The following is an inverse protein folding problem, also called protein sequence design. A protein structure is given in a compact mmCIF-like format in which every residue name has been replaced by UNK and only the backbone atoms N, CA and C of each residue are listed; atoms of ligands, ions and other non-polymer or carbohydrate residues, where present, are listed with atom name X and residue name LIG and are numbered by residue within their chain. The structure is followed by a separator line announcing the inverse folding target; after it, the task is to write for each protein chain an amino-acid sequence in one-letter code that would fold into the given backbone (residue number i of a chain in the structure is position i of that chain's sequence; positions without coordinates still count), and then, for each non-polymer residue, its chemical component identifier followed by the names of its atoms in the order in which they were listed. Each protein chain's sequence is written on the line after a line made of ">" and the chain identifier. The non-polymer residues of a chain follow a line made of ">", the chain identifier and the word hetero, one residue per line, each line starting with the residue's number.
data_IF_096852463353
#
_entry.id   IF_096852463353
#
_cell.length_a   1.000
_cell.length_b   1.000
_cell.length_c   1.000
_cell.angle_alpha   90.00
_cell.angle_beta   90.00
_cell.angle_gamma   90.00
#
_symmetry.space_group_name_H-M   'P 1'
#
loop_
_entity.id
_entity.type
_entity.pdbx_description
1 polymer ?
#
# COMPACT_ATOMS: atom_id res chain seq x y z
N UNK A 1 6.70 -4.66 -22.56
CA UNK A 1 7.08 -4.20 -23.36
C UNK A 1 6.29 -5.32 -24.66
N UNK A 2 6.55 -6.79 -24.32
CA UNK A 2 6.26 -7.85 -25.36
C UNK A 2 4.57 -7.21 -25.68
N UNK A 3 3.50 -6.93 -24.47
CA UNK A 3 2.34 -6.89 -24.24
C UNK A 3 1.83 -5.82 -25.20
N UNK A 4 2.67 -4.89 -25.34
CA UNK A 4 2.13 -3.70 -26.22
C UNK A 4 2.28 -3.69 -27.48
N UNK A 5 2.58 -4.36 -28.64
CA UNK A 5 3.05 -5.28 -29.36
C UNK A 5 1.43 -6.09 -29.54
N UNK A 6 0.84 -7.14 -28.36
CA UNK A 6 0.13 -8.01 -28.63
C UNK A 6 -1.92 -7.21 -28.99
N UNK A 7 -1.51 -5.71 -28.40
CA UNK A 7 -2.55 -4.97 -28.30
C UNK A 7 -3.73 -5.31 -27.04
N UNK A 8 -3.42 -6.06 -26.09
CA UNK A 8 -3.44 -6.41 -24.59
C UNK A 8 -4.00 -4.95 -23.74
N UNK A 9 -4.59 -4.19 -23.40
CA UNK A 9 -5.00 -2.92 -22.74
C UNK A 9 -5.16 -3.13 -21.35
N UNK A 10 -5.74 -4.53 -21.23
CA UNK A 10 -6.17 -4.98 -19.78
C UNK A 10 -4.68 -5.48 -18.74
N UNK A 11 -4.22 -4.76 -18.62
CA UNK A 11 -3.00 -4.97 -17.76
C UNK A 11 -2.12 -3.39 -17.61
N UNK A 12 -2.88 -2.34 -18.07
CA UNK A 12 -2.59 -1.21 -18.12
C UNK A 12 -3.97 -0.34 -17.25
N UNK A 13 -3.41 0.47 -16.29
CA UNK A 13 -4.55 1.45 -15.55
C UNK A 13 -5.09 2.49 -16.56
N UNK A 14 -6.23 2.45 -16.28
CA UNK A 14 -7.23 3.57 -17.54
C UNK A 14 -6.61 5.14 -16.77
N UNK A 15 -6.86 5.87 -17.38
CA UNK A 15 -6.31 7.13 -17.29
C UNK A 15 -7.37 7.80 -15.79
N UNK A 16 -8.55 7.07 -15.39
CA UNK A 16 -9.65 7.43 -15.11
C UNK A 16 -9.33 6.70 -13.40
N UNK A 17 -8.95 5.56 -13.60
CA UNK A 17 -8.48 4.76 -12.32
C UNK A 17 -7.23 5.47 -11.97
N UNK A 18 -6.11 5.65 -12.16
CA UNK A 18 -5.01 6.87 -11.92
C UNK A 18 -6.04 7.40 -11.28
N UNK A 19 -6.50 8.72 -11.53
CA UNK A 19 -6.93 9.84 -10.85
C UNK A 19 -7.61 9.57 -10.07
N UNK A 20 -8.49 8.60 -9.96
CA UNK A 20 -9.33 8.01 -8.29
C UNK A 20 -8.84 7.28 -7.53
N UNK A 21 -7.26 6.90 -7.98
CA UNK A 21 -6.55 6.38 -7.19
C UNK A 21 -5.65 7.73 -6.11
N UNK A 22 -5.10 8.48 -7.02
CA UNK A 22 -4.72 9.66 -6.13
C UNK A 22 -5.73 10.46 -5.73
N UNK A 23 -7.09 10.61 -5.88
CA UNK A 23 -7.81 11.00 -5.16
C UNK A 23 -7.89 10.63 -3.62
N UNK A 24 -7.39 9.71 -3.52
CA UNK A 24 -7.59 8.24 -2.46
C UNK A 24 -6.53 8.60 -1.41
N UNK A 25 -5.32 8.86 -2.28
CA UNK A 25 -3.76 8.38 -1.87
C UNK A 25 -3.22 10.31 -1.00
N UNK A 26 -3.82 11.40 -1.52
CA UNK A 26 -2.89 12.74 -1.56
C UNK A 26 -3.61 13.14 -0.39
N UNK A 27 -5.01 12.97 0.23
CA UNK A 27 -5.07 13.34 1.70
C UNK A 27 -4.41 12.74 2.89
N UNK A 28 -3.99 11.25 2.47
CA UNK A 28 -3.00 10.37 3.18
C UNK A 28 -1.47 11.40 3.30
N UNK A 29 -1.28 11.38 2.17
CA UNK A 29 0.17 12.08 1.99
C UNK A 29 0.09 13.41 2.49
N UNK A 30 -0.96 14.30 2.64
CA UNK A 30 -1.12 15.59 3.12
C UNK A 30 -1.15 15.07 4.95
N UNK A 31 -1.90 14.81 5.18
CA UNK A 31 -2.15 14.14 6.69
C UNK A 31 -0.46 13.88 7.54
N UNK A 32 -0.05 13.05 7.07
CA UNK A 32 1.30 12.45 7.32
C UNK A 32 2.23 13.55 7.39
N UNK A 33 2.44 14.29 5.91
CA UNK A 33 3.47 15.81 6.07
C UNK A 33 2.88 16.48 6.97
N UNK A 34 1.21 16.30 7.63
CA UNK A 34 1.30 18.00 8.67
C UNK A 34 1.54 17.35 10.02
N UNK A 35 1.60 15.59 10.03
CA UNK A 35 1.55 15.11 11.43
C UNK A 35 3.05 15.59 11.94
N UNK A 36 3.88 15.53 10.74
CA UNK A 36 5.31 15.22 11.13
C UNK A 36 6.18 14.20 12.01
N UNK A 37 5.05 12.77 11.82
CA UNK A 37 5.81 12.05 12.86
C UNK A 37 6.74 11.16 11.92
N UNK A 38 7.75 10.70 12.81
CA UNK A 38 8.80 9.15 12.34
C UNK A 38 8.10 8.16 12.03
N UNK A 39 8.46 7.19 10.46
CA UNK A 39 8.17 6.24 10.58
C UNK A 39 8.02 5.08 11.66
N UNK A 40 7.44 4.45 11.88
CA UNK A 40 7.86 3.71 12.82
C UNK A 40 8.88 2.27 12.68
N UNK A 41 10.11 1.73 13.33
CA UNK A 41 11.25 0.93 12.89
C UNK A 41 10.62 -0.23 13.05
N UNK A 42 11.26 -1.06 12.33
CA UNK A 42 11.18 -2.52 11.92
C UNK A 42 12.18 -3.36 11.84
N UNK A 43 12.34 -4.78 12.22
CA UNK A 43 13.94 -5.41 11.95
C UNK A 43 13.07 -5.75 10.68
N UNK A 44 14.76 -5.57 10.18
CA UNK A 44 14.83 -6.81 8.51
C UNK A 44 14.57 -7.95 8.52
N UNK A 45 13.76 -8.33 7.67
CA UNK A 45 12.97 -9.73 7.64
C UNK A 45 12.37 -10.08 8.72
N UNK A 46 11.76 -9.01 8.95
CA UNK A 46 10.63 -8.80 10.34
C UNK A 46 8.97 -8.75 9.52
N UNK A 47 7.97 -8.88 9.74
CA UNK A 47 6.67 -8.93 9.21
C UNK A 47 6.44 -7.51 9.61
N UNK A 48 7.48 -6.39 9.94
CA UNK A 48 6.70 -5.14 10.11
C UNK A 48 6.07 -4.73 12.15
N UNK A 49 6.06 -3.70 12.18
CA UNK A 49 5.73 -2.68 13.76
C UNK A 49 4.22 -3.40 14.10
N UNK A 50 4.35 -3.48 15.18
CA UNK A 50 3.29 -4.38 15.72
C UNK A 50 1.88 -3.80 15.46
N UNK A 51 2.20 -2.06 15.38
CA UNK A 51 0.93 -1.44 15.17
C UNK A 51 0.02 -2.11 13.55
N UNK A 52 1.15 -2.40 12.72
CA UNK A 52 0.43 -2.91 11.40
C UNK A 52 -0.06 -4.73 11.56
N UNK A 53 0.22 -5.61 12.94
CA UNK A 53 -0.63 -5.98 13.74
C UNK A 53 -1.52 -5.86 14.15
N UNK A 54 -2.13 -4.61 14.71
CA UNK A 54 -2.74 -4.46 15.32
C UNK A 54 -3.77 -3.60 14.66
N UNK A 55 -3.72 -3.23 13.95
CA UNK A 55 -4.57 -2.82 12.87
C UNK A 55 -5.48 -3.72 12.35
N UNK A 56 -4.81 -4.84 11.85
CA UNK A 56 -5.98 -6.17 11.25
C UNK A 56 -6.40 -6.78 12.28
N UNK A 57 -6.26 -7.32 13.41
CA UNK A 57 -6.18 -7.35 14.63
C UNK A 57 -7.62 -7.09 15.03
N UNK A 58 -7.51 -5.24 14.88
CA UNK A 58 -9.28 -4.85 15.29
C UNK A 58 -10.30 -5.28 14.49
N UNK A 59 -10.08 -5.49 13.23
CA UNK A 59 -11.11 -6.39 12.12
C UNK A 59 -11.07 -7.51 12.43
N UNK A 60 -10.44 -8.33 13.36
CA UNK A 60 -10.39 -9.96 13.48
C UNK A 60 -9.72 -10.81 12.35
N UNK A 61 -9.07 -9.88 11.86
CA UNK A 61 -7.66 -10.22 10.76
C UNK A 61 -6.16 -10.22 10.94
N UNK A 62 -5.22 -11.46 10.69
CA UNK A 62 -4.45 -11.36 10.62
C UNK A 62 -3.31 -11.81 9.53
N UNK A 63 -2.21 -10.72 9.50
CA UNK A 63 -1.11 -11.09 8.58
C UNK A 63 -0.40 -12.30 8.09
N UNK A 64 -0.59 -13.00 6.96
CA UNK A 64 -0.06 -13.82 6.78
C UNK A 64 1.83 -14.56 7.45
N UNK A 65 1.74 -15.29 7.82
CA UNK A 65 3.25 -15.23 8.25
C UNK A 65 4.16 -15.44 7.57
N UNK A 66 5.23 -14.25 7.31
CA UNK A 66 6.51 -14.60 6.22
C UNK A 66 7.45 -15.89 6.63
N UNK A 67 7.03 -17.06 5.78
CA UNK A 67 7.66 -18.49 6.31
C UNK A 67 9.23 -17.79 5.28
N UNK A 68 9.95 -18.10 6.09
CA UNK A 68 11.64 -18.28 5.61
C UNK A 68 11.96 -19.68 4.99
#
# INVERSE_FOLDING_TARGET
>A
IMDVIRGDQTLFMRGDEVVAAWEWVDPIIQAWEDSNDLPVGYDSGGSGPEDALALLHRDGRRWREIGI
#
